data_IF_311592204985
#
_entry.id   IF_311592204985
#
_cell.length_a   1.000
_cell.length_b   1.000
_cell.length_c   1.000
_cell.angle_alpha   90.00
_cell.angle_beta   90.00
_cell.angle_gamma   90.00
#
_symmetry.space_group_name_H-M   'P 1'
#
loop_
_entity.id
_entity.type
_entity.pdbx_description
1 polymer ?
#
# COMPACT_ATOMS: atom_id res chain seq x y z
N UNK A 1 -11.22 22.69 -4.06
CA UNK A 1 -12.26 23.50 -2.80
C UNK A 1 -11.44 24.45 -1.18
N UNK A 2 -12.36 25.25 -1.66
CA UNK A 2 -12.05 26.62 -1.15
C UNK A 2 -12.59 26.60 0.23
N UNK A 3 -11.99 27.72 1.38
CA UNK A 3 -11.95 28.37 2.60
C UNK A 3 -13.65 29.15 2.33
N UNK A 4 -14.68 29.29 2.81
CA UNK A 4 -15.36 30.43 2.84
C UNK A 4 -14.88 31.95 2.94
N UNK A 5 -15.39 32.80 2.85
CA UNK A 5 -14.76 34.04 3.83
C UNK A 5 -14.67 34.15 5.12
N UNK A 6 -16.01 33.62 5.69
CA UNK A 6 -15.88 33.62 7.07
C UNK A 6 -15.18 32.26 7.67
N UNK A 7 -14.58 31.86 6.93
CA UNK A 7 -13.79 30.52 7.55
C UNK A 7 -12.25 30.89 7.81
N UNK A 8 -11.83 32.31 6.62
CA UNK A 8 -10.70 32.27 6.29
C UNK A 8 -10.44 33.71 7.47
N UNK A 9 -11.40 34.87 7.59
CA UNK A 9 -11.82 36.26 8.84
C UNK A 9 -11.81 35.18 9.74
N UNK A 10 -12.37 34.10 10.13
CA UNK A 10 -12.52 33.44 11.62
C UNK A 10 -10.63 32.98 11.68
N UNK A 11 -10.21 32.25 10.79
CA UNK A 11 -8.75 31.75 11.08
C UNK A 11 -7.96 33.14 11.05
N UNK A 12 -7.99 34.00 10.62
CA UNK A 12 -7.22 35.14 10.68
C UNK A 12 -7.43 35.62 12.29
N UNK A 13 -8.46 36.09 12.65
CA UNK A 13 -8.67 36.32 14.00
C UNK A 13 -8.10 35.21 15.42
N UNK A 14 -8.67 34.05 15.13
CA UNK A 14 -7.85 32.60 15.64
C UNK A 14 -6.30 32.91 15.85
N UNK A 15 -5.69 33.22 14.81
CA UNK A 15 -4.27 32.74 14.61
C UNK A 15 -3.82 33.76 15.23
N UNK A 16 -4.09 34.95 15.30
CA UNK A 16 -3.22 36.74 15.61
C UNK A 16 -3.41 36.60 17.31
N UNK A 17 -4.79 35.59 17.81
CA UNK A 17 -5.31 35.61 19.40
C UNK A 17 -4.24 35.16 19.58
N UNK A 18 -3.97 33.71 19.17
CA UNK A 18 -3.60 32.59 19.91
C UNK A 18 -1.97 32.96 19.18
N UNK A 19 -1.33 33.78 18.23
CA UNK A 19 0.25 33.13 18.03
C UNK A 19 0.87 34.47 17.23
N UNK A 20 -0.07 35.80 17.62
CA UNK A 20 0.08 37.40 16.98
C UNK A 20 -0.20 37.18 15.61
N UNK A 21 -0.02 38.60 15.32
CA UNK A 21 0.24 38.92 13.77
C UNK A 21 0.90 38.76 12.74
N UNK A 22 2.19 38.36 13.22
CA UNK A 22 3.33 38.16 12.56
C UNK A 22 2.84 36.68 11.81
N UNK A 23 2.27 35.60 12.64
CA UNK A 23 1.69 34.56 12.14
C UNK A 23 0.38 34.26 11.60
N UNK A 24 -0.24 35.69 11.06
CA UNK A 24 -1.10 35.87 10.07
C UNK A 24 -0.81 35.54 8.30
N UNK A 25 -1.30 35.12 7.58
CA UNK A 25 -1.35 35.64 6.61
C UNK A 25 -2.48 34.65 5.46
N UNK A 26 -3.35 35.13 5.61
CA UNK A 26 -5.01 34.76 4.57
C UNK A 26 -4.52 34.76 2.70
N UNK A 27 -4.83 33.46 2.57
CA UNK A 27 -4.51 33.18 1.62
C UNK A 27 -5.86 32.27 0.87
N UNK A 28 -5.72 32.06 -0.49
CA UNK A 28 -6.76 31.50 -1.36
C UNK A 28 -6.33 30.62 -1.98
N UNK A 29 -6.33 29.71 -2.08
CA UNK A 29 -5.69 28.19 -3.31
C UNK A 29 -6.26 27.74 -4.25
N UNK A 30 -5.64 28.07 -4.95
CA UNK A 30 -6.45 27.36 -6.84
C UNK A 30 -6.16 26.02 -6.86
N UNK A 31 -6.75 25.60 -6.88
CA UNK A 31 -6.98 23.65 -7.18
C UNK A 31 -6.67 23.59 -8.18
N UNK A 32 -5.46 23.08 -8.75
CA UNK A 32 -4.68 22.59 -9.57
C UNK A 32 -5.35 20.99 -9.98
N UNK A 33 -5.97 20.14 -9.26
CA UNK A 33 -6.17 18.92 -8.99
C UNK A 33 -7.13 18.46 -10.72
N UNK A 34 -7.28 17.62 -11.48
CA UNK A 34 -8.27 17.04 -12.48
C UNK A 34 -9.08 16.59 -11.42
N UNK A 35 -10.46 16.93 -11.13
CA UNK A 35 -12.01 16.67 -10.86
C UNK A 35 -11.92 17.13 -9.46
N UNK A 36 -11.54 17.96 -9.24
CA UNK A 36 -12.16 19.20 -7.77
C UNK A 36 -13.56 19.64 -7.89
N UNK A 37 -13.96 19.12 -6.80
CA UNK A 37 -15.11 19.67 -6.89
C UNK A 37 -15.34 21.06 -6.07
N UNK A 38 -15.14 21.88 -6.98
CA UNK A 38 -15.19 23.34 -6.75
C UNK A 38 -16.62 23.96 -5.94
N UNK A 39 -17.26 23.43 -5.86
CA UNK A 39 -19.23 23.56 -5.28
C UNK A 39 -18.77 23.30 -4.03
N UNK A 40 -18.34 22.50 -2.98
CA UNK A 40 -17.96 22.36 -2.21
C UNK A 40 -17.10 22.88 -1.65
N UNK A 41 -17.06 23.34 -0.11
CA UNK A 41 -16.05 24.17 1.35
C UNK A 41 -15.25 22.54 1.67
N UNK A 42 -14.17 23.59 1.45
CA UNK A 42 -12.99 22.37 2.43
C UNK A 42 -13.71 21.90 3.72
N UNK A 43 -13.59 20.99 4.54
CA UNK A 43 -13.84 20.69 5.40
C UNK A 43 -12.74 21.09 6.40
N UNK A 44 -13.61 21.93 7.55
CA UNK A 44 -12.44 22.94 8.50
C UNK A 44 -13.82 22.29 10.14
N UNK A 45 -13.21 23.32 10.81
CA UNK A 45 -13.65 23.47 12.28
C UNK A 45 -14.77 24.69 12.12
N UNK A 46 -16.02 24.06 12.87
CA UNK A 46 -17.22 26.09 12.56
C UNK A 46 -16.60 26.78 13.39
N UNK A 47 -15.85 26.49 14.19
CA UNK A 47 -15.41 27.45 15.11
C UNK A 47 -13.80 27.65 15.40
N UNK A 48 -13.25 28.57 14.62
CA UNK A 48 -11.71 28.66 14.42
C UNK A 48 -11.04 28.96 16.00
N UNK A 49 -11.76 29.39 16.93
CA UNK A 49 -11.51 29.67 18.00
C UNK A 49 -10.55 28.10 18.95
N UNK A 50 -11.86 27.05 18.41
CA UNK A 50 -11.94 25.99 19.46
C UNK A 50 -10.81 25.15 18.93
N UNK A 51 -9.97 25.26 19.67
CA UNK A 51 -8.41 23.92 19.29
C UNK A 51 -8.63 22.72 19.82
N UNK A 52 -9.66 22.47 20.45
CA UNK A 52 -10.03 21.64 21.23
C UNK A 52 -11.71 21.25 20.97
N UNK A 53 -11.94 19.66 21.47
CA UNK A 53 -13.66 19.40 21.53
C UNK A 53 -13.57 18.54 22.10
N UNK A 54 -15.16 18.48 22.68
CA UNK A 54 -15.43 17.05 23.93
C UNK A 54 -15.82 16.01 22.72
N UNK A 55 -15.51 14.88 23.64
CA UNK A 55 -15.86 13.47 22.26
C UNK A 55 -15.16 12.61 22.85
N UNK A 56 -14.83 11.48 21.90
CA UNK A 56 -13.93 9.97 21.79
C UNK A 56 -12.94 10.20 21.67
N UNK A 57 -11.88 9.75 21.76
CA UNK A 57 -10.36 9.87 21.50
C UNK A 57 -9.89 9.73 19.86
N UNK A 58 -10.96 9.20 18.74
CA UNK A 58 -10.97 8.87 17.73
C UNK A 58 -11.61 10.16 17.23
N UNK A 59 -12.49 11.12 17.92
CA UNK A 59 -13.13 12.49 16.95
C UNK A 59 -12.29 13.15 17.45
N UNK A 60 -11.62 13.44 18.71
CA UNK A 60 -10.56 14.43 19.47
C UNK A 60 -9.71 14.23 18.09
N UNK A 61 -8.95 13.71 18.38
CA UNK A 61 -7.20 13.20 16.87
C UNK A 61 -7.71 13.71 15.88
N UNK A 62 -9.53 12.97 14.65
CA UNK A 62 -9.66 14.04 13.74
C UNK A 62 -9.78 15.38 13.68
N UNK A 63 -10.36 15.96 14.59
CA UNK A 63 -10.53 17.05 14.87
C UNK A 63 -9.41 18.10 14.90
N UNK A 64 -8.26 17.66 15.92
CA UNK A 64 -7.21 18.20 15.74
C UNK A 64 -6.38 18.10 14.64
N UNK A 65 -6.14 17.21 13.58
CA UNK A 65 -5.92 17.22 12.43
C UNK A 65 -6.51 18.18 11.63
N UNK A 66 -8.01 18.08 11.85
CA UNK A 66 -8.82 19.20 10.57
C UNK A 66 -8.50 20.69 10.82
N UNK A 67 -8.00 20.91 12.30
CA UNK A 67 -8.34 21.97 12.97
C UNK A 67 -6.70 22.04 12.81
N UNK A 68 -5.59 22.15 13.04
CA UNK A 68 -4.51 22.14 12.82
C UNK A 68 -3.94 22.50 11.43
N UNK A 69 -4.65 22.18 10.39
CA UNK A 69 -4.55 21.84 8.25
C UNK A 69 -5.36 23.30 8.26
N UNK A 70 -6.32 23.42 8.87
CA UNK A 70 -7.26 24.93 8.46
C UNK A 70 -6.04 25.81 9.04
N UNK A 71 -5.99 26.00 10.15
CA UNK A 71 -5.11 27.03 10.87
C UNK A 71 -3.74 27.06 9.85
N UNK A 72 -2.99 26.07 9.89
CA UNK A 72 -1.66 26.24 9.49
C UNK A 72 -1.74 26.89 7.67
N UNK A 73 -2.47 26.45 6.98
CA UNK A 73 -3.41 26.77 5.97
C UNK A 73 -3.26 28.67 5.48
N UNK A 74 -3.73 28.80 6.76
CA UNK A 74 -4.18 30.58 6.60
C UNK A 74 -2.69 31.41 7.61
N UNK A 75 -1.69 30.00 7.69
CA UNK A 75 -0.39 30.97 8.54
C UNK A 75 0.31 31.39 7.61
N UNK A 76 1.43 32.19 8.11
CA UNK A 76 2.78 32.72 7.43
C UNK A 76 3.83 31.42 6.93
N UNK A 77 3.94 31.45 5.84
CA UNK A 77 5.02 30.19 5.40
C UNK A 77 6.57 30.46 6.97
N UNK A 78 7.05 29.04 6.62
CA UNK A 78 8.47 28.65 7.53
C UNK A 78 9.28 29.48 6.40
N UNK A 79 10.57 30.12 7.47
CA UNK A 79 11.57 30.64 7.06
C UNK A 79 12.26 29.83 7.35
N UNK A 80 13.28 29.13 6.37
CA UNK A 80 14.46 28.26 6.59
C UNK A 80 15.62 28.46 6.40
N UNK A 81 16.91 28.80 6.82
CA UNK A 81 18.14 28.93 6.10
C UNK A 81 18.52 27.46 5.77
N UNK A 82 19.51 26.90 5.17
CA UNK A 82 19.34 25.85 4.35
C UNK A 82 20.96 26.16 4.05
N UNK A 83 22.21 25.81 4.46
CA UNK A 83 23.36 25.70 4.13
C UNK A 83 23.96 23.82 4.09
N UNK A 84 24.28 24.19 2.60
CA UNK A 84 25.25 23.22 2.01
C UNK A 84 26.61 23.49 1.97
N UNK A 85 28.00 22.78 2.80
CA UNK A 85 29.08 22.83 3.00
C UNK A 85 29.86 21.89 1.76
N UNK A 86 30.75 22.26 1.15
CA UNK A 86 31.16 20.96 0.07
C UNK A 86 32.49 20.99 0.84
N UNK A 87 33.05 19.71 0.86
CA UNK A 87 34.37 19.26 1.95
C UNK A 87 35.61 18.43 1.21
N UNK A 88 36.56 19.38 0.03
CA UNK A 88 37.37 18.61 -0.74
C UNK A 88 38.34 18.44 0.20
N UNK A 89 38.19 16.79 -0.61
CA UNK A 89 39.63 16.24 -0.02
C UNK A 89 41.01 16.22 -0.70
N UNK A 90 41.57 16.40 0.33
CA UNK A 90 43.34 16.92 -0.18
C UNK A 90 44.30 16.05 -1.12
N UNK A 91 43.74 14.78 -1.67
CA UNK A 91 44.46 13.99 -2.61
C UNK A 91 43.21 13.43 -3.27
N UNK A 92 42.21 13.70 -3.80
CA UNK A 92 41.17 13.55 -4.66
C UNK A 92 40.82 14.80 -5.36
N UNK A 93 40.02 14.50 -6.63
CA UNK A 93 39.00 15.47 -6.93
C UNK A 93 37.68 14.83 -6.42
N UNK A 94 37.37 14.12 -5.72
CA UNK A 94 36.20 14.48 -4.55
C UNK A 94 35.61 14.95 -3.64
N UNK A 95 34.44 14.70 -3.21
CA UNK A 95 34.19 15.72 -1.95
C UNK A 95 33.04 15.39 -1.56
N UNK A 96 33.09 15.72 -0.07
CA UNK A 96 31.82 15.40 1.31
C UNK A 96 30.99 16.86 0.71
N UNK A 97 29.36 16.43 1.19
CA UNK A 97 28.43 17.01 0.87
C UNK A 97 28.12 17.24 2.28
N UNK A 98 27.46 18.47 3.15
CA UNK A 98 26.77 17.91 4.28
C UNK A 98 26.24 19.32 4.06
N UNK A 99 24.68 18.77 4.53
CA UNK A 99 23.76 19.76 4.16
C UNK A 99 23.22 20.12 5.68
N UNK A 100 22.96 21.18 6.67
CA UNK A 100 21.89 21.74 7.29
C UNK A 100 20.89 22.57 7.21
N UNK A 101 20.01 22.35 7.88
CA UNK A 101 18.97 23.60 8.12
C UNK A 101 19.04 24.32 9.12
N UNK A 102 18.33 25.39 9.41
CA UNK A 102 17.96 26.28 10.73
C UNK A 102 16.46 26.79 10.51
N UNK A 103 15.64 26.87 11.04
CA UNK A 103 14.29 27.21 11.45
C UNK A 103 14.70 29.10 11.87
N UNK A 104 14.35 29.87 10.84
CA UNK A 104 14.85 31.06 11.31
C UNK A 104 13.29 31.74 11.70
N UNK A 105 12.24 31.60 11.23
CA UNK A 105 10.98 31.61 11.51
C UNK A 105 10.08 30.22 11.14
N UNK A 106 9.16 29.97 12.19
CA UNK A 106 8.50 28.53 12.51
C UNK A 106 6.94 28.61 11.69
N UNK A 107 6.52 29.75 11.41
CA UNK A 107 5.62 29.93 10.83
C UNK A 107 4.63 29.12 10.61
N UNK A 108 3.81 28.42 9.84
CA UNK A 108 2.90 27.19 9.89
C UNK A 108 3.33 26.04 10.49
N UNK A 109 4.84 25.86 10.50
CA UNK A 109 5.60 24.44 11.46
C UNK A 109 5.00 24.28 12.92
N UNK A 110 4.83 25.64 13.20
CA UNK A 110 4.17 26.06 14.62
C UNK A 110 3.38 24.77 15.20
N UNK A 111 2.19 24.79 14.06
CA UNK A 111 0.81 24.42 14.30
C UNK A 111 0.97 23.08 13.34
N UNK A 112 1.63 22.93 12.29
CA UNK A 112 1.52 21.51 11.63
C UNK A 112 2.83 21.40 10.99
N UNK A 113 2.81 19.78 11.10
CA UNK A 113 4.01 19.63 10.75
C UNK A 113 3.53 18.13 9.75
N UNK A 114 4.01 18.15 8.30
CA UNK A 114 3.11 16.43 7.65
C UNK A 114 3.85 15.54 8.01
N UNK A 115 3.43 14.36 8.24
CA UNK A 115 3.80 13.20 8.47
C UNK A 115 3.49 12.50 7.45
N UNK A 116 4.54 11.64 7.10
CA UNK A 116 4.70 10.66 5.80
C UNK A 116 4.30 9.33 6.36
N UNK A 117 3.50 8.41 5.48
CA UNK A 117 3.08 7.38 6.35
C UNK A 117 3.56 6.43 5.23
N UNK A 118 4.66 6.78 4.32
CA UNK A 118 5.57 5.79 3.76
C UNK A 118 7.16 5.99 5.17
N UNK A 119 7.41 4.27 5.32
CA UNK A 119 8.41 4.10 5.88
C UNK A 119 9.99 4.82 4.90
N UNK A 120 9.76 5.62 4.25
CA UNK A 120 10.95 6.60 3.84
C UNK A 120 11.39 6.99 5.26
N UNK A 121 12.80 6.30 5.31
CA UNK A 121 13.15 7.10 6.33
C UNK A 121 14.06 8.44 6.00
N UNK A 122 12.88 9.12 6.70
CA UNK A 122 13.46 10.70 6.75
C UNK A 122 14.30 10.96 7.60
N UNK A 123 15.62 11.00 6.86
CA UNK A 123 16.79 11.72 7.08
C UNK A 123 16.10 13.14 8.30
N UNK A 124 15.30 13.09 8.85
CA UNK A 124 14.51 14.29 9.64
C UNK A 124 15.31 14.62 11.01
N UNK A 125 16.16 14.18 10.97
CA UNK A 125 17.22 14.72 11.89
C UNK A 125 17.83 16.50 10.98
N UNK A 126 17.02 17.62 11.77
CA UNK A 126 17.48 18.88 11.08
C UNK A 126 19.21 18.88 11.90
N UNK A 127 20.03 18.49 10.84
CA UNK A 127 21.29 18.32 11.59
C UNK A 127 21.76 19.85 11.42
N UNK A 128 22.10 20.55 12.32
CA UNK A 128 22.51 21.95 12.85
C UNK A 128 24.01 22.01 12.12
N UNK A 129 24.48 22.18 10.95
CA UNK A 129 25.84 22.51 10.84
C UNK A 129 26.43 23.58 11.80
N UNK A 130 27.79 23.14 12.64
CA UNK A 130 28.43 24.24 13.15
C UNK A 130 28.86 25.46 12.49
N UNK A 131 29.02 26.26 12.86
CA UNK A 131 29.85 27.33 12.47
C UNK A 131 31.16 27.09 11.58
N UNK A 132 30.93 27.27 10.23
CA UNK A 132 31.72 26.77 9.22
C UNK A 132 32.33 27.75 8.60
N UNK A 133 33.50 28.37 8.00
CA UNK A 133 33.95 29.43 7.15
C UNK A 133 34.66 28.62 5.90
N UNK A 134 34.45 29.27 4.72
CA UNK A 134 34.93 29.38 3.73
C UNK A 134 36.82 29.04 4.01
N UNK A 135 37.39 27.97 3.11
CA UNK A 135 38.65 27.64 3.45
C UNK A 135 38.76 26.97 4.68
N UNK A 136 38.05 26.44 5.60
CA UNK A 136 38.72 26.12 6.69
C UNK A 136 39.43 24.64 6.97
N UNK A 137 40.26 23.95 7.47
CA UNK A 137 40.34 23.01 7.05
C UNK A 137 39.77 22.30 8.34
N UNK A 138 38.83 21.11 7.83
CA UNK A 138 38.74 20.37 9.08
C UNK A 138 39.47 18.56 9.19
N UNK A 139 39.58 18.02 10.14
CA UNK A 139 40.05 16.66 10.61
C UNK A 139 39.20 15.69 10.62
N UNK A 140 39.17 14.89 9.89
CA UNK A 140 38.86 13.69 10.24
C UNK A 140 38.39 12.79 11.43
N UNK A 141 37.78 12.20 11.94
CA UNK A 141 37.46 11.25 12.88
C UNK A 141 37.43 10.35 12.49
N UNK A 142 36.33 9.91 11.58
CA UNK A 142 36.49 8.64 10.58
C UNK A 142 35.82 9.09 9.33
N UNK A 143 35.85 7.62 8.35
CA UNK A 143 35.25 7.79 7.10
C UNK A 143 34.82 6.36 6.83
N UNK A 144 33.20 6.33 7.15
CA UNK A 144 32.73 4.92 6.52
C UNK A 144 32.03 5.19 5.14
N UNK A 145 32.49 4.07 4.42
CA UNK A 145 32.05 3.64 3.40
C UNK A 145 30.81 2.54 3.71
N UNK A 146 29.27 2.60 3.49
CA UNK A 146 28.29 1.90 3.71
C UNK A 146 27.44 1.04 2.13
N UNK A 147 27.68 0.20 2.18
CA UNK A 147 27.14 -0.83 1.10
C UNK A 147 25.91 -0.36 0.79
N UNK A 148 24.89 -0.05 0.10
CA UNK A 148 23.33 -0.02 -0.03
C UNK A 148 23.35 -0.54 -1.40
N UNK A 149 21.84 -1.18 -1.39
CA UNK A 149 21.07 -1.15 -2.49
C UNK A 149 19.77 -0.95 -2.67
N UNK A 150 19.42 -0.59 -3.89
CA UNK A 150 18.31 0.23 -4.52
C UNK A 150 17.15 -0.52 -3.96
N UNK A 151 16.17 0.07 -3.80
CA UNK A 151 15.03 -0.39 -2.71
C UNK A 151 13.41 -0.92 -3.85
N UNK A 152 12.69 -1.64 -3.69
CA UNK A 152 11.52 -1.66 -4.87
C UNK A 152 10.37 -0.65 -4.01
N UNK A 153 9.75 -0.40 -4.87
CA UNK A 153 8.85 1.00 -4.54
C UNK A 153 8.13 -0.54 -3.07
N UNK A 154 7.84 0.80 -2.20
CA UNK A 154 6.90 -0.07 -1.23
C UNK A 154 5.17 -0.34 -1.53
N UNK A 155 4.85 -1.24 -1.08
CA UNK A 155 3.33 -1.45 -1.24
C UNK A 155 2.67 0.02 -0.42
N UNK A 156 1.45 -0.26 -1.36
CA UNK A 156 0.54 0.94 -0.69
C UNK A 156 -0.20 0.35 0.65
N UNK A 157 -0.16 1.53 1.66
CA UNK A 157 -0.81 2.45 2.35
C UNK A 157 -2.07 2.47 1.61
N UNK A 158 -3.60 2.80 2.61
CA UNK A 158 -4.78 2.99 2.06
C UNK A 158 -4.71 4.76 1.55
N UNK A 159 -3.73 5.53 2.62
CA UNK A 159 -3.46 6.96 2.38
C UNK A 159 -2.26 6.71 1.05
N UNK A 160 -1.59 5.90 0.79
CA UNK A 160 -0.56 6.51 -0.51
C UNK A 160 -1.84 5.79 -1.44
N UNK A 161 -2.14 4.84 -1.62
CA UNK A 161 -2.85 4.66 -2.51
C UNK A 161 -4.09 5.48 -3.06
N UNK A 162 -4.76 6.36 -1.82
CA UNK A 162 -5.42 7.05 -2.27
C UNK A 162 -4.89 8.77 -2.83
N UNK A 163 -4.08 8.91 -2.47
CA UNK A 163 -3.09 9.84 -3.28
C UNK A 163 -2.32 9.40 -4.90
N UNK A 164 -2.25 8.27 -4.83
CA UNK A 164 -2.03 7.55 -6.33
C UNK A 164 -3.38 7.64 -7.55
N UNK A 165 -5.00 6.87 -6.55
CA UNK A 165 -5.73 7.30 -7.44
C UNK A 165 -6.29 8.90 -7.79
N UNK A 166 -5.93 9.50 -6.59
CA UNK A 166 -5.56 11.01 -7.07
C UNK A 166 -4.59 11.83 -8.25
N UNK A 167 -3.70 11.09 -8.03
CA UNK A 167 -2.90 11.51 -9.18
C UNK A 167 -3.43 11.21 -10.38
N UNK A 168 -3.27 9.87 -10.52
CA UNK A 168 -4.06 9.58 -12.26
C UNK A 168 -5.47 9.92 -12.16
N UNK A 169 -6.05 10.33 -11.46
CA UNK A 169 -7.53 11.16 -12.01
C UNK A 169 -8.42 10.16 -11.92
N UNK A 170 -8.27 9.02 -10.99
CA UNK A 170 -9.34 7.89 -10.99
C UNK A 170 -9.99 8.09 -10.04
N UNK A 171 -11.50 8.02 -9.96
CA UNK A 171 -12.37 8.37 -8.86
C UNK A 171 -12.10 9.80 -8.17
N UNK A 172 -13.55 10.08 -7.55
CA UNK A 172 -13.45 11.08 -6.63
C UNK A 172 -13.15 11.20 -5.27
N UNK A 173 -13.20 11.86 -4.65
CA UNK A 173 -13.37 12.19 -3.08
C UNK A 173 -14.14 11.29 -2.27
N UNK A 174 -15.30 11.32 -3.05
CA UNK A 174 -16.11 10.77 -2.34
C UNK A 174 -16.51 9.05 -2.85
N UNK A 175 -15.09 8.46 -3.30
CA UNK A 175 -15.13 7.39 -3.99
C UNK A 175 -14.46 6.51 -3.42
N UNK A 176 -13.33 7.18 -2.99
CA UNK A 176 -12.01 6.77 -2.53
C UNK A 176 -11.98 5.57 -1.36
N UNK A 177 -12.73 5.43 -0.07
CA UNK A 177 -12.48 5.19 1.02
C UNK A 177 -13.67 4.03 0.63
N UNK A 178 -14.75 4.40 -0.49
CA UNK A 178 -15.62 3.09 -1.01
C UNK A 178 -15.05 1.91 -1.84
N UNK A 179 -14.23 2.28 -2.71
CA UNK A 179 -13.32 1.97 -3.79
C UNK A 179 -12.17 0.93 -2.71
N UNK A 180 -11.63 1.25 -1.54
CA UNK A 180 -10.74 1.02 -1.13
C UNK A 180 -11.48 -0.40 -0.05
N UNK A 181 -12.96 0.17 0.41
CA UNK A 181 -13.37 -0.85 1.49
C UNK A 181 -13.89 -2.09 0.76
N UNK A 182 -14.25 -1.84 -0.61
CA UNK A 182 -14.88 -2.99 -1.50
C UNK A 182 -14.05 -3.52 -2.32
N UNK A 183 -12.66 -3.49 -2.63
CA UNK A 183 -11.96 -4.43 -3.00
C UNK A 183 -11.43 -5.21 -1.61
N UNK A 184 -10.95 -4.67 -0.43
CA UNK A 184 -10.53 -5.39 0.62
C UNK A 184 -12.04 -6.36 1.07
N UNK A 185 -13.10 -6.33 1.22
CA UNK A 185 -14.22 -6.91 1.55
C UNK A 185 -14.63 -8.23 0.20
N UNK A 186 -14.27 -7.65 -0.77
CA UNK A 186 -14.27 -8.77 -1.80
C UNK A 186 -12.86 -9.46 -2.35
N UNK A 187 -11.92 -9.38 -1.11
CA UNK A 187 -10.66 -10.48 -0.86
C UNK A 187 -9.69 -9.96 -2.03
N UNK A 188 -10.08 -9.11 -2.71
CA UNK A 188 -9.05 -8.58 -3.85
C UNK A 188 -7.45 -8.45 -3.36
N UNK A 189 -7.48 -7.41 -2.30
CA UNK A 189 -6.63 -7.14 -1.46
C UNK A 189 -6.46 -7.28 0.26
N UNK A 190 -5.75 -7.57 1.25
CA UNK A 190 -5.97 -7.79 2.30
C UNK A 190 -5.10 -6.51 3.20
N UNK A 191 -4.82 -6.27 4.57
CA UNK A 191 -4.13 -5.15 5.25
C UNK A 191 -3.50 -6.50 5.81
N UNK A 192 -1.90 -6.20 5.52
CA UNK A 192 -0.89 -7.21 6.20
C UNK A 192 0.41 -6.42 6.51
N UNK A 193 0.87 -7.65 7.10
CA UNK A 193 2.62 -6.88 7.30
C UNK A 193 3.51 -8.24 6.47
N UNK A 194 4.45 -7.67 6.06
CA UNK A 194 5.29 -8.37 5.62
C UNK A 194 6.57 -8.64 6.10
N UNK A 195 7.04 -9.62 6.61
CA UNK A 195 8.61 -10.14 7.46
C UNK A 195 9.53 -10.22 6.43
N UNK A 196 10.37 -9.08 6.84
CA UNK A 196 11.54 -8.98 5.28
C UNK A 196 12.44 -9.78 5.68
N UNK A 197 13.42 -10.02 5.15
CA UNK A 197 14.49 -11.29 4.85
C UNK A 197 16.33 -10.70 5.12
N UNK A 198 16.39 -11.35 6.31
CA UNK A 198 18.13 -10.82 6.58
C UNK A 198 19.10 -10.54 5.25
N UNK A 199 19.82 -9.72 5.00
CA UNK A 199 21.00 -9.55 3.77
C UNK A 199 21.75 -8.96 4.62
N UNK A 200 23.41 -9.45 4.46
CA UNK A 200 24.37 -9.03 4.62
C UNK A 200 24.52 -7.68 3.73
N UNK A 201 25.37 -6.54 4.44
CA UNK A 201 26.03 -5.64 3.31
C UNK A 201 27.03 -5.40 4.18
N UNK A 202 28.24 -4.12 3.42
CA UNK A 202 29.43 -4.33 3.64
C UNK A 202 29.90 -3.03 4.16
N UNK A 203 30.47 -2.78 5.51
CA UNK A 203 31.09 -1.43 5.70
C UNK A 203 32.50 -1.23 5.82
N UNK A 204 32.93 -0.19 5.32
CA UNK A 204 34.28 0.01 5.44
C UNK A 204 34.81 1.50 6.09
N UNK A 205 35.63 1.27 7.16
CA UNK A 205 36.05 2.79 7.94
C UNK A 205 37.47 2.74 7.96
N UNK A 206 37.30 3.82 7.69
CA UNK A 206 38.81 4.09 7.71
C UNK A 206 38.77 5.48 8.73
N UNK A 207 39.81 5.16 10.05
CA UNK A 207 40.06 5.32 11.41
C UNK A 207 41.33 5.56 11.66
N UNK A 208 42.26 7.08 11.85
CA UNK A 208 43.20 6.95 12.28
C UNK A 208 43.80 6.39 10.70
N UNK A 209 43.98 6.46 9.88
CA UNK A 209 44.70 5.95 8.99
C UNK A 209 45.10 4.14 8.59
N UNK A 210 44.17 4.30 9.60
CA UNK A 210 43.91 2.40 9.45
C UNK A 210 42.20 1.83 8.91
N UNK A 211 42.01 1.35 8.13
CA UNK A 211 41.38 0.68 6.72
C UNK A 211 40.57 -0.17 7.67
N UNK A 212 39.80 -0.71 8.11
CA UNK A 212 38.71 -1.76 8.65
C UNK A 212 37.75 -2.18 7.62
N UNK A 213 37.68 -3.60 7.50
CA UNK A 213 35.93 -4.01 6.86
C UNK A 213 35.22 -4.78 7.54
N UNK A 214 34.39 -4.79 7.89
CA UNK A 214 33.33 -5.39 8.65
C UNK A 214 32.10 -5.53 7.39
N UNK A 215 31.28 -6.84 7.65
CA UNK A 215 29.57 -7.19 7.12
C UNK A 215 29.28 -7.33 8.45
N UNK A 216 27.96 -6.35 7.72
CA UNK A 216 26.88 -6.70 9.00
C UNK A 216 25.56 -6.84 8.61
N UNK A 217 24.45 -7.10 8.80
CA UNK A 217 22.84 -7.57 8.81
C UNK A 217 21.95 -6.76 8.54
N UNK A 218 21.37 -6.29 8.00
CA UNK A 218 20.39 -5.81 7.78
C UNK A 218 18.54 -6.56 7.30
N UNK A 219 17.36 -6.41 8.14
CA UNK A 219 16.35 -6.73 7.28
C UNK A 219 15.47 -5.72 6.59
N UNK A 220 15.70 -6.47 5.42
CA UNK A 220 15.47 -6.05 4.08
C UNK A 220 13.58 -6.37 3.96
N UNK A 221 13.07 -5.54 2.71
CA UNK A 221 11.49 -5.90 2.31
C UNK A 221 10.62 -5.73 3.49
N UNK A 222 10.94 -5.59 4.91
CA UNK A 222 9.84 -5.26 5.40
C UNK A 222 8.48 -4.34 5.38
N UNK A 223 7.47 -5.01 5.53
CA UNK A 223 6.53 -3.65 4.91
C UNK A 223 5.38 -4.34 6.45
N UNK A 224 5.20 -2.85 6.86
CA UNK A 224 3.94 -3.08 7.84
C UNK A 224 2.81 -2.66 7.38
N UNK A 225 1.56 -2.61 7.60
CA UNK A 225 0.22 -2.29 7.32
C UNK A 225 -0.19 -1.95 6.19
N UNK A 226 0.64 -2.13 5.19
CA UNK A 226 0.19 -2.64 3.57
C UNK A 226 -0.92 -3.11 3.19
N UNK A 227 -0.75 -2.96 1.91
CA UNK A 227 -2.36 -3.81 1.20
C UNK A 227 -1.61 -4.34 0.50
N UNK A 228 -2.06 -5.90 0.41
CA UNK A 228 -1.45 -6.87 -0.36
C UNK A 228 -1.96 -7.53 -1.23
N UNK A 229 -1.68 -7.53 -2.45
CA UNK A 229 -2.95 -8.59 -3.36
C UNK A 229 -2.74 -10.01 -2.79
N UNK A 230 -4.20 -10.49 -2.91
CA UNK A 230 -4.73 -12.41 -2.90
C UNK A 230 -4.58 -12.75 -4.08
N UNK A 231 -4.53 -13.96 -4.07
CA UNK A 231 -4.60 -15.11 -5.08
C UNK A 231 -5.69 -14.87 -5.84
N UNK A 232 -6.94 -14.55 -5.15
CA UNK A 232 -8.23 -13.82 -6.02
C UNK A 232 -7.97 -12.93 -6.84
N UNK A 233 -7.38 -11.85 -6.10
CA UNK A 233 -7.01 -10.27 -6.86
C UNK A 233 -5.92 -10.45 -7.94
N UNK A 234 -4.75 -11.20 -7.69
CA UNK A 234 -4.08 -11.51 -8.90
C UNK A 234 -4.77 -12.24 -9.84
N UNK A 235 -5.76 -13.35 -9.83
CA UNK A 235 -6.25 -13.66 -10.89
C UNK A 235 -7.52 -13.08 -11.54
N UNK A 236 -7.91 -12.28 -10.88
CA UNK A 236 -9.07 -11.20 -11.70
C UNK A 236 -8.35 -10.19 -12.15
N UNK A 237 -7.31 -9.67 -11.86
CA UNK A 237 -7.02 -8.95 -12.44
C UNK A 237 -6.12 -9.58 -13.81
N UNK A 238 -5.38 -10.63 -13.56
CA UNK A 238 -4.71 -11.40 -14.92
C UNK A 238 -5.94 -11.47 -16.10
N UNK A 239 -6.68 -11.95 -15.58
CA UNK A 239 -8.26 -12.28 -16.51
C UNK A 239 -8.65 -10.78 -17.41
N UNK A 240 -9.09 -9.80 -16.20
CA UNK A 240 -9.61 -8.68 -16.88
C UNK A 240 -8.51 -8.04 -17.88
N UNK A 241 -7.46 -7.91 -17.62
CA UNK A 241 -6.53 -7.57 -18.06
C UNK A 241 -5.90 -8.33 -19.28
N UNK A 242 -6.29 -9.48 -19.54
CA UNK A 242 -6.61 -10.09 -20.92
C UNK A 242 -7.54 -10.15 -21.70
N UNK A 243 -8.46 -9.76 -21.30
CA UNK A 243 -9.93 -10.10 -22.05
C UNK A 243 -10.77 -9.17 -21.90
N UNK A 244 -10.66 -7.61 -20.73
CA UNK A 244 -11.06 -6.56 -20.55
C UNK A 244 -9.85 -5.27 -21.00
N UNK A 245 -8.67 -5.04 -21.68
CA UNK A 245 -7.64 -4.26 -21.71
C UNK A 245 -7.82 -2.91 -21.22
N UNK A 246 -8.89 -2.62 -22.51
CA UNK A 246 -9.48 -0.89 -22.61
C UNK A 246 -10.42 -0.78 -21.37
N UNK A 247 -10.57 -1.26 -20.16
CA UNK A 247 -11.38 -1.14 -19.09
C UNK A 247 -10.33 -0.93 -17.63
N UNK A 248 -9.10 -1.86 -17.97
CA UNK A 248 -7.72 -1.90 -17.13
C UNK A 248 -6.78 -0.78 -17.24
N UNK A 249 -7.16 -0.20 -18.03
CA UNK A 249 -6.17 0.76 -18.45
C UNK A 249 -6.50 1.90 -17.45
N UNK A 250 -5.44 2.66 -17.14
CA UNK A 250 -5.75 3.61 -15.43
C UNK A 250 -6.16 5.04 -16.23
N UNK A 251 -6.01 5.32 -17.49
CA UNK A 251 -7.02 6.34 -18.08
C UNK A 251 -8.33 5.97 -18.23
N UNK A 252 -8.98 4.84 -18.38
CA UNK A 252 -10.06 4.92 -18.31
C UNK A 252 -11.30 5.43 -17.74
N UNK A 253 -11.12 5.26 -16.23
CA UNK A 253 -12.11 5.76 -15.38
C UNK A 253 -11.49 7.06 -15.19
N UNK A 254 -10.56 7.87 -15.69
CA UNK A 254 -10.20 9.27 -15.72
C UNK A 254 -11.03 9.88 -16.58
N UNK A 255 -10.75 9.11 -17.98
CA UNK A 255 -12.30 9.72 -19.10
C UNK A 255 -13.07 9.39 -18.92
N UNK A 256 -13.96 8.70 -18.23
CA UNK A 256 -15.08 8.04 -17.85
C UNK A 256 -15.70 9.57 -17.06
N UNK A 257 -14.73 9.92 -15.80
CA UNK A 257 -15.01 11.24 -14.71
C UNK A 257 -14.65 12.31 -15.81
N UNK A 258 -14.44 12.51 -17.10
CA UNK A 258 -14.45 13.59 -17.02
C UNK A 258 -15.59 13.85 -18.42
N UNK A 259 -16.23 12.40 -18.85
CA UNK A 259 -17.65 12.80 -19.42
C UNK A 259 -18.71 13.04 -18.60
N UNK A 260 -18.67 12.34 -17.40
CA UNK A 260 -19.34 13.20 -16.59
C UNK A 260 -19.57 14.40 -16.24
N UNK A 261 -18.56 14.83 -15.75
CA UNK A 261 -18.28 16.54 -15.85
C UNK A 261 -19.21 17.37 -16.93
N UNK A 262 -18.61 16.78 -18.38
CA UNK A 262 -19.18 17.38 -19.65
C UNK A 262 -20.64 16.96 -19.64
N UNK A 263 -21.25 16.24 -19.70
CA UNK A 263 -22.48 16.12 -19.14
C UNK A 263 -23.08 16.75 -17.94
N UNK A 264 -22.88 16.91 -16.96
CA UNK A 264 -23.18 18.08 -16.22
C UNK A 264 -23.15 19.49 -16.55
N UNK A 265 -22.20 19.98 -17.44
CA UNK A 265 -22.09 21.07 -17.95
C UNK A 265 -23.20 20.94 -19.41
N UNK A 266 -23.90 20.18 -19.84
CA UNK A 266 -24.75 20.08 -20.61
C UNK A 266 -24.07 20.03 -22.10
N UNK A 267 -22.65 20.29 -22.05
CA UNK A 267 -21.80 20.05 -23.73
C UNK A 267 -22.11 18.62 -24.31
N UNK A 268 -22.40 17.41 -23.58
CA UNK A 268 -23.04 16.05 -23.99
C UNK A 268 -24.05 15.63 -23.30
N UNK A 269 -24.25 14.54 -24.33
CA UNK A 269 -25.37 13.64 -24.02
C UNK A 269 -25.19 12.00 -22.84
N UNK A 270 -25.98 12.02 -22.17
CA UNK A 270 -25.38 10.73 -21.38
C UNK A 270 -25.42 9.62 -22.46
N UNK A 271 -26.60 9.72 -23.05
CA UNK A 271 -26.38 8.55 -24.19
C UNK A 271 -25.94 8.46 -24.81
N UNK A 272 -25.23 9.58 -25.67
CA UNK A 272 -24.41 9.35 -26.26
C UNK A 272 -23.20 8.15 -25.86
N UNK A 273 -22.56 8.51 -24.67
CA UNK A 273 -21.55 8.33 -23.95
C UNK A 273 -22.03 6.92 -23.57
N UNK A 274 -23.28 6.37 -23.25
CA UNK A 274 -23.18 4.99 -22.86
C UNK A 274 -23.77 4.26 -24.22
N UNK A 275 -24.13 4.64 -25.61
CA UNK A 275 -23.89 4.06 -26.49
C UNK A 275 -23.18 3.86 -27.12
N UNK A 276 -22.00 4.61 -27.27
CA UNK A 276 -20.42 4.55 -27.76
C UNK A 276 -19.69 3.35 -26.77
N UNK A 277 -20.06 3.36 -25.48
CA UNK A 277 -18.87 2.69 -24.56
C UNK A 277 -19.71 1.32 -24.86
N UNK A 278 -20.90 0.82 -24.78
CA UNK A 278 -21.82 -0.37 -24.94
C UNK A 278 -21.43 -1.12 -26.09
N UNK A 279 -21.20 0.08 -27.50
CA UNK A 279 -20.72 -0.74 -28.82
C UNK A 279 -19.84 -1.22 -28.84
N UNK A 280 -18.61 -0.90 -28.14
CA UNK A 280 -17.04 -1.67 -27.84
C UNK A 280 -17.16 -2.56 -26.67
N UNK A 281 -17.69 -2.60 -25.70
CA UNK A 281 -17.45 -3.09 -24.78
C UNK A 281 -18.40 -4.78 -24.58
N UNK A 282 -19.71 -4.51 -25.28
CA UNK A 282 -20.89 -5.57 -25.20
C UNK A 282 -19.78 -6.77 -25.71
N UNK A 283 -19.57 -6.47 -27.27
CA UNK A 283 -18.95 -7.40 -27.73
C UNK A 283 -17.74 -8.46 -27.02
N UNK A 284 -16.92 -7.75 -26.43
CA UNK A 284 -16.06 -8.20 -25.62
C UNK A 284 -16.51 -9.15 -24.41
N UNK A 285 -17.58 -9.19 -24.05
CA UNK A 285 -18.15 -9.69 -22.89
C UNK A 285 -18.73 -10.94 -23.59
N UNK A 286 -19.50 -11.06 -24.54
CA UNK A 286 -20.23 -12.02 -25.54
C UNK A 286 -18.81 -12.87 -26.22
N UNK A 287 -17.79 -12.33 -26.65
CA UNK A 287 -16.50 -13.24 -27.11
C UNK A 287 -15.96 -13.89 -26.08
N UNK A 288 -16.19 -13.25 -24.44
CA UNK A 288 -15.62 -13.69 -23.19
C UNK A 288 -16.53 -14.99 -22.90
N UNK A 289 -17.39 -14.73 -22.99
CA UNK A 289 -18.28 -16.33 -22.86
C UNK A 289 -18.67 -16.93 -23.54
N UNK A 290 -18.76 -16.99 -25.04
CA UNK A 290 -18.90 -17.76 -25.33
C UNK A 290 -17.16 -18.37 -25.87
N UNK A 291 -15.98 -17.70 -25.19
CA UNK A 291 -14.97 -18.87 -24.77
C UNK A 291 -14.32 -19.35 -23.62
N UNK A 292 -15.89 -19.46 -22.60
CA UNK A 292 -16.18 -19.73 -21.28
C UNK A 292 -15.36 -21.18 -20.90
N UNK A 293 -15.12 -22.23 -21.76
CA UNK A 293 -14.56 -23.45 -21.93
C UNK A 293 -12.70 -23.33 -21.98
N UNK A 294 -12.59 -22.72 -22.68
CA UNK A 294 -11.10 -22.22 -23.29
C UNK A 294 -10.38 -21.63 -21.63
N UNK A 295 -11.33 -21.15 -20.66
CA UNK A 295 -10.36 -19.84 -19.97
C UNK A 295 -9.89 -20.91 -18.98
N UNK A 296 -8.59 -21.19 -18.73
CA UNK A 296 -7.90 -21.85 -17.82
C UNK A 296 -7.01 -20.91 -16.98
N UNK A 297 -7.41 -19.52 -17.08
CA UNK A 297 -6.75 -18.16 -15.68
C UNK A 297 -6.56 -18.64 -15.11
N UNK A 298 -5.50 -18.30 -14.01
CA UNK A 298 -5.14 -18.77 -12.75
C UNK A 298 -5.27 -20.05 -12.25
N UNK A 299 -4.91 -20.99 -13.62
CA UNK A 299 -4.35 -22.22 -13.55
C UNK A 299 -2.93 -22.56 -13.50
N UNK A 300 -2.12 -22.94 -12.67
CA UNK A 300 -0.68 -23.12 -12.37
C UNK A 300 -0.49 -24.95 -12.22
N UNK A 301 0.45 -25.72 -13.79
CA UNK A 301 0.73 -27.56 -13.58
C UNK A 301 1.79 -27.45 -12.66
N UNK A 302 2.05 -27.47 -11.30
CA UNK A 302 3.23 -28.03 -10.86
C UNK A 302 4.05 -29.38 -11.23
N UNK A 303 3.37 -29.92 -11.93
CA UNK A 303 3.98 -31.48 -11.98
C UNK A 303 3.03 -32.52 -12.28
N UNK A 304 3.56 -33.87 -11.98
CA UNK A 304 2.74 -35.42 -11.96
C UNK A 304 2.83 -35.95 -9.99
N UNK A 305 2.02 -36.18 -9.87
CA UNK A 305 1.65 -36.88 -8.77
C UNK A 305 2.56 -38.38 -8.27
N UNK A 306 3.56 -38.27 -7.54
CA UNK A 306 4.62 -39.36 -7.79
C UNK A 306 3.77 -40.77 -7.84
N UNK A 307 2.68 -40.63 -7.28
CA UNK A 307 1.64 -42.08 -6.74
C UNK A 307 1.03 -42.69 -8.04
N UNK A 308 -0.07 -41.67 -8.64
CA UNK A 308 -0.90 -41.60 -9.30
C UNK A 308 -0.34 -41.77 -11.08
N UNK A 309 1.15 -40.51 -11.16
CA UNK A 309 1.12 -40.24 -12.31
C UNK A 309 0.05 -39.23 -12.78
N UNK A 310 -1.15 -39.07 -12.04
CA UNK A 310 -1.83 -37.96 -12.56
C UNK A 310 -1.54 -36.17 -12.57
N UNK A 311 -1.77 -35.31 -13.32
CA UNK A 311 -1.59 -34.02 -12.92
C UNK A 311 -1.68 -33.32 -11.79
N UNK A 312 -0.73 -32.78 -11.11
CA UNK A 312 -1.05 -31.86 -9.99
C UNK A 312 -1.26 -30.43 -10.44
N UNK A 313 -2.24 -29.34 -10.60
CA UNK A 313 -2.46 -28.39 -10.49
C UNK A 313 -2.85 -27.44 -9.68
N UNK A 314 -2.39 -25.88 -9.48
CA UNK A 314 -3.14 -25.22 -7.93
C UNK A 314 -3.97 -24.17 -8.86
N UNK A 315 -5.42 -23.84 -8.56
CA UNK A 315 -5.86 -22.86 -8.96
C UNK A 315 -7.09 -22.57 -8.20
N UNK A 316 -7.80 -20.90 -8.67
CA UNK A 316 -9.06 -20.58 -7.95
C UNK A 316 -10.01 -21.69 -8.00
N UNK A 317 -10.50 -22.28 -6.82
CA UNK A 317 -11.90 -23.48 -7.11
C UNK A 317 -12.61 -21.88 -6.25
N UNK A 318 -14.05 -22.39 -5.94
CA UNK A 318 -15.24 -22.64 -5.46
C UNK A 318 -15.17 -21.44 -4.80
N UNK A 319 -14.07 -21.55 -3.48
CA UNK A 319 -14.18 -21.37 -2.39
C UNK A 319 -12.25 -21.37 -1.64
N UNK A 320 -11.76 -20.69 -3.01
CA UNK A 320 -10.57 -20.10 -2.72
C UNK A 320 -9.62 -20.71 -3.01
N UNK A 321 -8.02 -20.81 -2.86
CA UNK A 321 -7.10 -21.42 -3.94
C UNK A 321 -6.96 -22.59 -3.55
N UNK A 322 -6.68 -23.52 -4.44
CA UNK A 322 -6.75 -25.00 -3.85
C UNK A 322 -5.74 -25.76 -5.21
N UNK A 323 -5.49 -27.37 -4.43
CA UNK A 323 -4.30 -27.79 -5.19
C UNK A 323 -5.22 -28.92 -5.74
N UNK A 324 -5.35 -29.28 -6.93
CA UNK A 324 -6.19 -30.34 -7.45
C UNK A 324 -5.34 -31.42 -8.48
N UNK A 325 -5.35 -32.77 -7.75
CA UNK A 325 -5.07 -34.32 -8.32
C UNK A 325 -5.63 -34.55 -9.89
N UNK A 326 -5.29 -34.75 -10.80
CA UNK A 326 -6.23 -35.95 -11.75
C UNK A 326 -6.81 -34.20 -12.47
N UNK A 327 -7.74 -34.73 -13.51
CA UNK A 327 -8.63 -33.89 -14.18
C UNK A 327 -10.06 -34.25 -13.89
N UNK A 328 -10.98 -33.50 -14.36
CA UNK A 328 -12.28 -33.50 -14.85
C UNK A 328 -12.90 -34.87 -16.09
N UNK A 329 -11.89 -34.67 -16.74
CA UNK A 329 -11.86 -36.23 -17.90
C UNK A 329 -11.49 -37.68 -17.30
N UNK A 330 -10.35 -37.88 -16.22
CA UNK A 330 -10.29 -38.94 -15.66
C UNK A 330 -11.15 -39.67 -15.03
N UNK A 331 -11.45 -41.34 -15.41
CA UNK A 331 -12.57 -41.96 -14.98
C UNK A 331 -12.29 -41.92 -13.21
N UNK A 332 -11.79 -41.51 -12.52
CA UNK A 332 -12.10 -41.18 -11.08
C UNK A 332 -11.81 -39.46 -10.72
N UNK A 333 -12.56 -39.46 -10.05
CA UNK A 333 -12.81 -37.96 -9.41
C UNK A 333 -11.85 -37.32 -9.09
N UNK A 334 -11.19 -35.74 -9.45
CA UNK A 334 -10.35 -35.37 -8.91
C UNK A 334 -10.33 -35.02 -7.34
N UNK A 335 -9.27 -35.22 -6.72
CA UNK A 335 -8.93 -34.65 -5.21
C UNK A 335 -8.66 -33.54 -5.28
N UNK A 336 -9.07 -32.89 -4.40
CA UNK A 336 -8.81 -31.30 -4.48
C UNK A 336 -8.21 -30.68 -2.74
N UNK A 337 -6.97 -30.03 -2.04
CA UNK A 337 -7.03 -29.81 -0.77
C UNK A 337 -6.90 -28.25 -0.96
N UNK A 338 -7.33 -27.61 0.16
CA UNK A 338 -7.01 -26.03 0.05
C UNK A 338 -5.34 -25.81 0.45
N UNK A 339 -5.41 -24.48 -0.03
CA UNK A 339 -3.88 -24.48 0.38
C UNK A 339 -4.03 -23.47 1.69
N UNK A 340 -2.57 -23.69 2.23
CA UNK A 340 -2.65 -23.39 3.86
C UNK A 340 -2.32 -21.34 3.97
N UNK A 341 -2.32 -21.25 5.35
CA UNK A 341 -2.64 -20.10 5.41
C UNK A 341 -1.16 -19.35 5.16
N UNK A 342 -0.66 -18.69 4.12
CA UNK A 342 0.56 -17.96 3.95
C UNK A 342 1.14 -19.30 2.14
N UNK A 343 0.34 -19.42 2.05
CA UNK A 343 0.50 -20.23 0.37
C UNK A 343 0.07 -19.71 -0.64
N UNK A 344 0.52 -19.53 -1.66
CA UNK A 344 -0.08 -18.57 -2.83
C UNK A 344 0.11 -19.71 -3.68
N UNK A 345 -0.76 -19.39 -4.97
CA UNK A 345 -1.09 -19.95 -6.23
C UNK A 345 0.41 -19.51 -6.68
N UNK A 346 0.87 -18.29 -6.81
CA UNK A 346 2.36 -18.01 -7.49
C UNK A 346 3.34 -19.05 -7.44
N UNK A 347 3.53 -19.40 -5.71
CA UNK A 347 4.75 -19.90 -5.14
C UNK A 347 4.73 -21.22 -4.55
N UNK A 348 3.72 -21.80 -4.22
CA UNK A 348 3.47 -22.99 -4.47
C UNK A 348 4.24 -24.04 -5.22
N UNK A 349 5.24 -25.22 -4.57
CA UNK A 349 5.97 -25.97 -5.39
C UNK A 349 4.81 -27.45 -4.91
N UNK A 350 5.44 -28.05 -6.18
CA UNK A 350 4.88 -30.21 -6.06
C UNK A 350 4.83 -30.59 -4.80
N UNK A 351 6.07 -30.27 -4.15
CA UNK A 351 6.27 -31.02 -2.55
C UNK A 351 5.75 -30.41 -1.87
N UNK A 352 5.02 -29.08 -1.94
CA UNK A 352 4.42 -28.50 -0.90
C UNK A 352 2.69 -29.09 -0.90
N UNK A 353 2.57 -28.94 -2.51
CA UNK A 353 1.44 -29.14 -2.49
C UNK A 353 1.10 -30.37 -2.45
N UNK A 354 1.89 -31.89 -2.52
CA UNK A 354 2.01 -32.71 -2.10
C UNK A 354 1.50 -33.17 -0.54
N UNK A 355 2.25 -32.04 0.11
CA UNK A 355 2.02 -32.24 1.73
C UNK A 355 0.28 -31.87 2.29
N UNK A 356 -0.17 -31.12 1.29
CA UNK A 356 -2.00 -31.02 1.26
C UNK A 356 -2.60 -32.25 1.51
N UNK A 357 -2.10 -33.15 0.47
CA UNK A 357 -2.96 -34.46 0.22
C UNK A 357 -2.43 -35.41 1.56
N UNK A 358 -1.42 -35.29 2.64
CA UNK A 358 -1.54 -36.16 3.35
C UNK A 358 -2.29 -36.33 4.41
N UNK A 359 -3.43 -35.22 4.44
CA UNK A 359 -4.34 -35.57 5.06
C UNK A 359 -6.02 -35.18 3.96
N UNK A 360 -7.14 -35.98 4.59
CA UNK A 360 -6.94 -37.44 5.74
C UNK A 360 -6.52 -38.19 5.65
N UNK A 361 -5.58 -38.64 7.04
CA UNK A 361 -4.83 -39.80 7.37
C UNK A 361 -5.87 -40.41 8.21
N UNK A 362 -5.83 -41.99 7.80
CA UNK A 362 -6.75 -42.74 8.90
C UNK A 362 -5.52 -43.31 9.89
N UNK A 363 -5.37 -42.74 11.13
CA UNK A 363 -4.59 -43.43 12.31
C UNK A 363 -5.04 -44.90 12.45
N UNK A 364 -6.24 -45.38 12.59
CA UNK A 364 -6.19 -46.71 12.75
C UNK A 364 -7.55 -46.94 13.81
N UNK A 365 -8.22 -47.92 13.87
CA UNK A 365 -9.68 -48.46 14.49
C UNK A 365 -9.45 -48.43 16.24
N UNK A 366 -9.84 -47.69 17.24
CA UNK A 366 -10.19 -47.42 18.07
C UNK A 366 -11.67 -48.11 18.66
N UNK A 367 -11.62 -48.94 19.52
CA UNK A 367 -13.15 -49.75 20.12
C UNK A 367 -13.99 -50.00 18.58
N UNK A 368 -13.47 -51.11 17.43
CA UNK A 368 -14.12 -50.97 15.96
C UNK A 368 -14.19 -49.80 15.47
N UNK A 369 -13.83 -48.63 15.43
CA UNK A 369 -14.29 -47.29 14.58
C UNK A 369 -13.32 -46.58 14.62
N UNK A 370 -13.16 -45.91 12.98
CA UNK A 370 -12.34 -45.63 12.64
C UNK A 370 -11.57 -43.81 13.45
N UNK A 371 -10.57 -43.94 13.56
CA UNK A 371 -9.86 -42.33 13.64
C UNK A 371 -9.59 -42.21 12.88
N UNK A 372 -9.69 -40.61 12.50
CA UNK A 372 -9.21 -40.05 11.29
C UNK A 372 -8.46 -38.84 11.63
N UNK A 373 -7.26 -38.50 10.94
CA UNK A 373 -6.73 -36.79 10.68
C UNK A 373 -7.11 -36.42 10.09
N UNK A 374 -8.03 -35.01 9.87
CA UNK A 374 -8.45 -34.01 9.08
C UNK A 374 -7.62 -32.63 8.92
N UNK A 375 -8.08 -31.86 8.41
CA UNK A 375 -7.39 -29.99 8.33
C UNK A 375 -8.77 -29.31 8.44
N UNK A 376 -9.10 -28.90 8.89
CA UNK A 376 -10.21 -27.82 9.38
C UNK A 376 -9.81 -26.40 9.03
N UNK A 377 -10.94 -25.10 9.60
CA UNK A 377 -10.61 -24.31 9.18
C UNK A 377 -9.91 -23.72 10.25
N UNK A 378 -9.90 -24.36 11.07
CA UNK A 378 -8.84 -23.73 12.64
C UNK A 378 -7.98 -24.51 12.80
N UNK A 379 -7.69 -25.68 11.89
CA UNK A 379 -6.20 -26.40 11.81
C UNK A 379 -6.93 -28.14 12.13
N UNK A 380 -5.57 -28.96 12.19
CA UNK A 380 -5.43 -30.16 12.01
C UNK A 380 -6.34 -30.48 13.27
N UNK A 381 -7.34 -31.39 13.11
CA UNK A 381 -8.22 -32.60 13.97
C UNK A 381 -8.49 -33.70 13.92
N UNK A 382 -8.65 -34.38 15.32
CA UNK A 382 -8.60 -35.53 14.88
C UNK A 382 -10.30 -35.91 15.52
N UNK A 383 -10.87 -36.52 14.17
CA UNK A 383 -12.15 -37.35 14.42
C UNK A 383 -12.31 -38.75 14.97
N UNK A 384 -13.18 -38.73 15.72
CA UNK A 384 -13.38 -40.14 16.61
C UNK A 384 -14.96 -40.25 16.50
N UNK A 385 -15.60 -41.38 16.01
CA UNK A 385 -16.92 -41.55 16.42
C UNK A 385 -18.10 -40.35 16.76
N UNK A 386 -18.01 -39.17 15.74
CA UNK A 386 -18.67 -37.95 16.02
C UNK A 386 -18.38 -36.76 16.44
N UNK A 387 -16.90 -36.71 17.62
CA UNK A 387 -16.55 -35.99 18.21
C UNK A 387 -14.67 -35.67 17.21
N UNK A 388 -14.71 -34.00 17.45
CA UNK A 388 -14.29 -33.48 16.50
C UNK A 388 -12.92 -33.07 17.90
N UNK A 389 -11.51 -33.23 18.13
CA UNK A 389 -10.61 -32.21 18.99
C UNK A 389 -9.58 -32.08 18.18
N UNK A 390 -9.19 -30.86 18.08
CA UNK A 390 -7.87 -30.14 17.73
C UNK A 390 -7.18 -30.87 18.30
N UNK A 391 -5.98 -30.47 17.07
CA UNK A 391 -4.60 -30.76 17.39
C UNK A 391 -3.87 -29.36 18.05
N UNK A 392 -2.90 -29.74 18.67
CA UNK A 392 -1.69 -28.72 19.47
C UNK A 392 -1.26 -28.08 18.13
N UNK A 393 -0.82 -26.90 18.17
CA UNK A 393 0.86 -26.43 17.25
C UNK A 393 1.62 -27.06 17.42
N UNK A 394 2.21 -27.81 16.39
CA UNK A 394 3.46 -28.39 15.98
C UNK A 394 2.88 -29.96 16.23
N UNK A 395 2.37 -30.40 16.70
CA UNK A 395 1.85 -31.82 16.29
C UNK A 395 1.75 -32.35 14.53
#
# INVERSE_FOLDING_TARGET
VNLSELAINGSKEAIANMMGDKYVHPRHFSTKTKGAQEAHEAIRPTYMENAQIEGSAQEKKLYDLIWKRTIASQMADAELEKTTATISISNTSEAFSATGEVVKFDGFLRVYRESYDDDVEQEDETHLLPPLKKGQKLEYQNITATERFTQHPPRYTEASLVRKLEELGIGRPSTYAPTISTVQQREYVEKGDKTGEERSYNVITLKKDKITDATRTEITGAEKAKLLPTDTGTVVTDFLTQYFPSIMDYNFTASVEKQFDEIAEGDTKWTTIMKTFYKTFHPSVESTLAAKNAHKTGERILGDDPVSGKPVSVKIGRFGPVVQIGSAEDEEKPRFSPLKKGQSIETITLEEAMELFKLPRTLGEHEGKTVTVNAGRFGPYIYYSGTYTSLPKGV
#
